data_IF_237578749537
#
_entry.id   IF_237578749537
#
_cell.length_a   1.000
_cell.length_b   1.000
_cell.length_c   1.000
_cell.angle_alpha   90.00
_cell.angle_beta   90.00
_cell.angle_gamma   90.00
#
_symmetry.space_group_name_H-M   'P 1'
#
loop_
_entity.id
_entity.type
_entity.pdbx_description
1 polymer ?
#
# COMPACT_ATOMS: atom_id res chain seq x y z
N UNK A 1 8.77 10.36 -6.33
CA UNK A 1 7.83 11.05 -6.33
C UNK A 1 7.97 12.09 -5.23
N UNK A 2 8.68 13.46 -5.49
CA UNK A 2 8.99 14.43 -4.69
C UNK A 2 7.92 14.61 -3.84
N UNK A 3 7.35 13.97 -2.96
CA UNK A 3 5.76 14.16 -2.16
C UNK A 3 6.55 14.72 -0.91
N UNK A 4 6.32 16.66 -1.15
CA UNK A 4 6.17 17.12 0.16
C UNK A 4 5.55 16.22 1.64
N UNK A 5 6.71 15.94 2.41
CA UNK A 5 5.93 15.49 3.53
C UNK A 5 5.43 16.61 4.59
N UNK A 6 3.91 16.38 4.59
CA UNK A 6 3.43 17.70 5.62
C UNK A 6 3.06 16.84 7.00
N UNK A 7 3.47 17.40 7.98
CA UNK A 7 2.39 16.94 9.15
C UNK A 7 1.06 17.29 9.05
N UNK A 8 0.40 15.90 9.90
CA UNK A 8 -1.13 15.59 9.72
C UNK A 8 -1.02 15.33 11.44
N UNK A 9 -2.14 15.64 12.11
CA UNK A 9 -2.75 15.24 13.48
C UNK A 9 -3.62 14.57 13.42
N UNK A 10 -3.58 13.18 13.39
CA UNK A 10 -4.98 12.47 13.54
C UNK A 10 -5.15 11.57 14.96
N UNK A 11 -6.38 11.18 15.47
CA UNK A 11 -6.98 10.10 16.31
C UNK A 11 -7.09 8.72 15.48
N UNK A 12 -5.87 7.87 16.13
CA UNK A 12 -5.43 6.67 15.29
C UNK A 12 -5.13 5.99 16.75
N UNK A 13 -5.87 4.37 16.61
CA UNK A 13 -5.92 3.50 17.68
C UNK A 13 -4.54 2.81 17.55
N UNK A 14 -3.39 3.33 18.38
CA UNK A 14 -1.76 2.94 18.79
C UNK A 14 -1.86 1.55 18.91
N UNK A 15 -3.30 0.64 19.37
CA UNK A 15 -2.58 -1.00 19.83
C UNK A 15 -2.66 -1.56 17.90
N UNK A 16 -3.82 -1.11 17.07
CA UNK A 16 -3.73 -1.16 15.21
C UNK A 16 -2.39 -0.55 15.06
N UNK A 17 -1.77 0.60 15.55
CA UNK A 17 -0.02 0.84 14.65
C UNK A 17 0.48 -0.09 14.80
N UNK A 18 0.81 -0.69 16.32
CA UNK A 18 2.16 -1.21 16.78
C UNK A 18 1.62 -2.66 16.36
N UNK A 19 0.63 -3.09 16.01
CA UNK A 19 0.13 -4.28 15.27
C UNK A 19 0.97 -4.33 13.71
N UNK A 20 0.59 -3.21 13.11
CA UNK A 20 0.91 -3.36 11.55
C UNK A 20 2.71 -2.76 11.78
N UNK A 21 3.02 -2.11 12.78
CA UNK A 21 4.40 -1.79 12.78
C UNK A 21 5.51 -2.78 12.86
N UNK A 22 4.92 -4.10 13.85
CA UNK A 22 5.58 -5.63 13.88
C UNK A 22 5.31 -6.58 12.64
N UNK A 23 4.07 -6.22 11.89
CA UNK A 23 4.36 -6.85 10.86
C UNK A 23 5.45 -6.35 9.68
N UNK A 24 5.29 -5.01 9.67
CA UNK A 24 6.13 -4.16 8.41
C UNK A 24 7.68 -4.34 8.93
N UNK A 25 8.18 -4.47 10.29
CA UNK A 25 9.30 -4.64 10.97
C UNK A 25 9.91 -3.02 10.70
N UNK A 26 9.20 -2.01 10.47
CA UNK A 26 9.20 -0.44 10.72
C UNK A 26 9.74 0.27 12.15
N UNK A 27 10.43 1.14 12.11
CA UNK A 27 11.31 1.51 13.37
C UNK A 27 10.49 3.08 14.10
N UNK A 28 9.57 3.65 13.21
CA UNK A 28 8.51 4.43 13.52
C UNK A 28 6.92 4.17 13.12
N UNK A 29 6.03 4.75 14.04
CA UNK A 29 5.05 4.90 13.67
C UNK A 29 4.51 5.56 12.19
N UNK A 30 5.54 6.39 12.01
CA UNK A 30 5.52 7.08 10.61
C UNK A 30 5.65 6.27 9.62
N UNK A 31 6.58 5.76 9.73
CA UNK A 31 7.23 5.09 8.50
C UNK A 31 5.82 3.52 8.38
N UNK A 32 5.34 3.03 9.74
CA UNK A 32 3.85 1.71 9.53
C UNK A 32 2.75 2.58 8.88
N UNK A 33 2.62 3.38 9.19
CA UNK A 33 1.57 4.68 8.60
C UNK A 33 2.30 4.52 7.07
N UNK A 34 3.38 4.93 6.65
CA UNK A 34 3.38 5.55 5.52
C UNK A 34 3.55 3.77 4.23
N UNK A 35 4.21 3.54 5.08
CA UNK A 35 4.47 1.71 3.84
C UNK A 35 2.69 1.04 4.19
N UNK A 36 2.06 1.44 4.90
CA UNK A 36 0.49 0.54 5.10
C UNK A 36 0.08 1.07 3.18
N UNK A 37 0.14 2.72 3.53
CA UNK A 37 -0.36 3.12 2.46
C UNK A 37 0.15 2.82 1.35
N UNK A 38 1.76 2.64 0.93
CA UNK A 38 2.00 2.08 -0.15
C UNK A 38 1.30 0.53 -0.50
N UNK A 39 1.37 -0.45 0.17
CA UNK A 39 0.62 -1.19 -0.05
C UNK A 39 -0.38 -1.28 -0.10
N UNK A 40 -1.41 -0.55 0.31
CA UNK A 40 -2.92 -0.31 -0.40
C UNK A 40 -3.07 0.56 -1.57
N UNK A 41 -1.72 1.25 -2.39
CA UNK A 41 -1.99 1.74 -3.51
C UNK A 41 -1.32 1.07 -4.52
N UNK A 42 -0.09 0.34 -4.17
CA UNK A 42 0.06 -0.58 -5.27
C UNK A 42 -0.92 -1.96 -5.30
N UNK A 43 -1.25 -2.62 -3.87
CA UNK A 43 -2.33 -3.46 -4.29
C UNK A 43 -3.77 -2.80 -5.56
N UNK A 44 -3.53 -1.70 -5.69
CA UNK A 44 -4.66 -1.39 -6.31
C UNK A 44 -4.21 -1.08 -7.67
N UNK A 45 -3.23 -0.51 -7.86
CA UNK A 45 -2.87 -0.80 -9.18
C UNK A 45 -2.34 -1.75 -10.08
N UNK A 46 -2.29 -2.77 -8.84
CA UNK A 46 -1.90 -4.54 -9.40
C UNK A 46 -3.36 -4.70 -9.92
N UNK A 47 -4.64 -4.64 -9.22
CA UNK A 47 -5.80 -5.00 -9.40
C UNK A 47 -5.77 -4.41 -10.37
N UNK A 48 -5.89 -2.76 -10.78
CA UNK A 48 -6.75 -2.25 -11.80
C UNK A 48 -5.80 -2.74 -12.87
N UNK A 49 -4.41 -2.91 -13.16
CA UNK A 49 -3.84 -3.59 -14.53
C UNK A 49 -3.96 -4.95 -15.06
N UNK A 50 -4.48 -5.79 -13.89
CA UNK A 50 -5.11 -7.33 -14.29
C UNK A 50 -6.44 -6.95 -14.47
N UNK A 51 -7.68 -6.25 -14.06
CA UNK A 51 -8.44 -5.92 -14.71
C UNK A 51 -8.46 -5.41 -16.21
N UNK A 52 -7.31 -4.36 -16.71
CA UNK A 52 -7.28 -3.89 -18.03
C UNK A 52 -6.49 -5.11 -18.96
N UNK A 53 -6.01 -5.81 -18.10
CA UNK A 53 -5.25 -7.36 -19.18
C UNK A 53 -6.41 -8.35 -19.36
N UNK A 54 -7.22 -8.13 -18.41
CA UNK A 54 -7.97 -9.65 -18.41
C UNK A 54 -9.31 -9.64 -19.29
N UNK A 55 -9.29 -10.22 -20.97
CA UNK A 55 -10.06 -10.13 -21.65
C UNK A 55 -8.91 -10.00 -23.25
N UNK A 56 -8.04 -9.40 -22.69
CA UNK A 56 -6.64 -9.26 -23.97
C UNK A 56 -6.17 -10.36 -24.23
N UNK A 57 -5.92 -11.52 -23.87
CA UNK A 57 -4.69 -12.70 -23.54
C UNK A 57 -5.46 -13.63 -24.42
N UNK A 58 -5.75 -13.48 -25.48
CA UNK A 58 -5.87 -14.62 -26.19
C UNK A 58 -4.79 -15.50 -26.34
N UNK A 59 -4.77 -16.63 -25.79
CA UNK A 59 -4.02 -17.76 -25.80
C UNK A 59 -4.17 -18.35 -26.90
N UNK A 60 -2.95 -17.85 -27.88
CA UNK A 60 -2.48 -18.91 -29.16
C UNK A 60 -2.66 -20.16 -28.90
N UNK A 61 -3.41 -21.10 -28.97
CA UNK A 61 -2.46 -22.68 -29.26
C UNK A 61 -1.43 -22.84 -30.42
N UNK A 62 -0.56 -22.90 -30.05
CA UNK A 62 0.76 -23.65 -30.83
C UNK A 62 0.41 -25.35 -30.70
#
# INVERSE_FOLDING_TARGET
MNTAIKRKNYYLDEVKIKKVQKILGTKTETETIDKAMDIVIFRTEILESLNKVSGKGGVQKV
#
